data_IF_593145443247
#
_entry.id   IF_593145443247
#
_cell.length_a   1.000
_cell.length_b   1.000
_cell.length_c   1.000
_cell.angle_alpha   90.00
_cell.angle_beta   90.00
_cell.angle_gamma   90.00
#
_symmetry.space_group_name_H-M   'P 1'
#
loop_
_entity.id
_entity.type
_entity.pdbx_description
1 polymer ?
#
# COMPACT_ATOMS: atom_id res chain seq x y z
N UNK A 1 6.12 8.84 5.76
CA UNK A 1 6.41 8.46 4.21
C UNK A 1 5.96 8.80 3.19
N UNK A 2 6.62 8.82 1.96
CA UNK A 2 6.92 9.31 0.67
C UNK A 2 6.12 8.53 -0.18
N UNK A 3 5.47 9.22 -1.24
CA UNK A 3 5.42 8.41 -2.53
C UNK A 3 6.49 8.65 -3.64
N UNK A 4 7.41 7.69 -3.93
CA UNK A 4 8.38 7.58 -4.54
C UNK A 4 7.95 7.13 -6.29
N UNK A 5 6.97 6.50 -6.60
CA UNK A 5 6.60 6.55 -7.93
C UNK A 5 5.23 5.30 -7.61
N UNK A 6 4.52 5.94 -9.07
CA UNK A 6 3.76 4.73 -9.21
C UNK A 6 3.69 4.11 -10.84
N UNK A 7 3.33 2.61 -10.32
CA UNK A 7 3.95 1.65 -11.26
C UNK A 7 2.56 1.27 -11.90
N UNK A 8 2.39 1.11 -13.35
CA UNK A 8 1.74 0.75 -13.97
C UNK A 8 1.92 -1.02 -14.34
N UNK A 9 0.81 -2.26 -13.92
CA UNK A 9 1.21 -3.74 -14.31
C UNK A 9 -0.20 -4.10 -15.37
N UNK A 10 0.29 -5.31 -15.90
CA UNK A 10 -0.60 -5.73 -16.86
C UNK A 10 -0.73 -5.38 -18.41
N UNK A 11 -1.77 -5.63 -19.22
CA UNK A 11 -1.85 -5.66 -20.43
C UNK A 11 -3.34 -4.81 -20.90
N UNK A 12 -3.33 -3.79 -21.68
CA UNK A 12 -4.30 -2.99 -22.31
C UNK A 12 -5.35 -3.93 -22.38
N UNK A 13 -7.03 -3.84 -22.17
CA UNK A 13 -7.10 -2.56 -21.27
C UNK A 13 -6.89 -2.65 -19.67
N UNK A 14 -6.29 -3.56 -18.91
CA UNK A 14 -6.73 -4.17 -17.79
C UNK A 14 -5.61 -3.75 -17.20
N UNK A 15 -5.17 -2.82 -16.71
CA UNK A 15 -3.77 -1.95 -16.03
C UNK A 15 -4.53 -2.23 -14.80
N UNK A 16 -3.60 -2.63 -13.78
CA UNK A 16 -3.39 -2.00 -11.92
C UNK A 16 -2.12 -1.04 -12.03
N UNK A 17 -2.92 -0.51 -10.70
CA UNK A 17 -1.81 0.68 -10.50
C UNK A 17 -1.48 0.45 -9.14
N UNK A 18 0.20 0.33 -9.22
CA UNK A 18 0.44 0.78 -7.53
C UNK A 18 1.32 1.44 -7.58
N UNK A 19 1.15 1.37 -6.33
CA UNK A 19 2.36 2.56 -5.38
C UNK A 19 2.91 2.81 -4.38
N UNK A 20 4.18 2.68 -5.06
CA UNK A 20 5.68 2.48 -4.52
C UNK A 20 5.48 4.07 -3.09
N UNK A 21 5.47 3.40 -2.07
CA UNK A 21 5.92 4.52 -0.69
C UNK A 21 6.85 3.96 -0.21
N UNK A 22 7.82 5.10 -0.01
CA UNK A 22 9.41 4.75 1.19
C UNK A 22 9.02 5.35 2.93
N UNK A 23 9.62 4.28 3.66
CA UNK A 23 9.16 4.90 4.48
C UNK A 23 10.88 5.75 5.50
N UNK A 24 10.62 5.91 6.52
CA UNK A 24 11.85 7.04 7.27
C UNK A 24 12.86 6.34 6.92
N UNK A 25 12.93 4.92 6.98
CA UNK A 25 14.17 3.79 7.15
C UNK A 25 14.65 3.55 5.67
N UNK A 26 14.42 4.32 4.40
CA UNK A 26 14.10 4.22 3.13
C UNK A 26 13.76 2.50 2.83
N UNK A 27 12.91 2.04 3.66
CA UNK A 27 11.94 0.87 3.28
C UNK A 27 10.88 0.98 1.98
N UNK A 28 11.19 0.46 0.70
CA UNK A 28 10.25 0.19 0.01
C UNK A 28 8.86 -0.35 0.35
N UNK A 29 7.95 0.46 0.54
CA UNK A 29 6.66 -0.62 -0.02
C UNK A 29 5.59 -0.83 -1.29
N UNK A 30 5.17 -1.76 -1.68
CA UNK A 30 4.65 -1.71 -2.72
C UNK A 30 3.58 -2.30 -2.96
N UNK A 31 2.22 -1.21 -3.12
CA UNK A 31 1.00 -1.38 -3.13
C UNK A 31 -0.26 -0.90 -3.86
N UNK A 32 -0.86 -2.20 -3.80
CA UNK A 32 -1.44 -2.83 -5.18
C UNK A 32 -3.25 -1.25 -5.21
N UNK A 33 -3.25 -0.73 -5.70
CA UNK A 33 -4.74 0.65 -5.34
C UNK A 33 -5.82 0.04 -6.34
N UNK A 34 -5.95 -0.82 -7.38
CA UNK A 34 -6.48 -1.07 -8.23
C UNK A 34 -6.77 -1.12 -9.74
N UNK A 35 -7.45 -1.28 -10.30
CA UNK A 35 -7.34 -1.28 -11.92
C UNK A 35 -7.30 0.30 -12.03
N UNK A 36 -6.59 0.67 -13.35
CA UNK A 36 -6.65 1.97 -13.90
C UNK A 36 -7.86 2.73 -14.54
N UNK A 37 -8.64 1.93 -14.71
CA UNK A 37 -9.94 2.90 -14.70
C UNK A 37 -10.71 3.13 -13.39
N UNK A 38 -10.92 2.42 -12.61
CA UNK A 38 -11.20 3.26 -11.21
C UNK A 38 -10.20 4.34 -10.81
N UNK A 39 -8.98 3.76 -10.07
CA UNK A 39 -7.65 4.82 -9.94
C UNK A 39 -8.10 6.54 -10.84
N UNK A 40 -8.65 6.26 -12.32
CA UNK A 40 -7.91 7.27 -12.75
C UNK A 40 -9.30 7.81 -12.76
N UNK A 41 -10.04 7.76 -12.33
CA UNK A 41 -11.55 8.47 -11.92
C UNK A 41 -11.71 9.43 -10.60
N UNK A 42 -10.50 8.95 -9.89
CA UNK A 42 -10.19 9.07 -8.33
C UNK A 42 -9.63 11.03 -8.22
N UNK A 43 -10.17 11.83 -7.42
CA UNK A 43 -9.64 13.23 -7.70
C UNK A 43 -8.42 13.04 -6.36
N UNK A 44 -7.24 14.35 -6.34
CA UNK A 44 -6.30 13.64 -5.50
C UNK A 44 -6.65 13.89 -3.92
N UNK A 45 -7.54 14.33 -3.68
CA UNK A 45 -7.83 13.95 -2.26
C UNK A 45 -8.36 12.33 -1.74
N UNK A 46 -9.26 12.21 -2.66
CA UNK A 46 -9.87 10.36 -2.75
C UNK A 46 -8.39 9.79 -3.16
N UNK A 47 -7.35 9.84 -4.10
CA UNK A 47 -6.50 8.90 -4.30
C UNK A 47 -5.50 8.83 -3.02
N UNK A 48 -5.22 10.02 -1.97
CA UNK A 48 -4.35 9.93 -0.86
C UNK A 48 -5.29 9.41 0.08
N UNK A 49 -6.61 9.17 0.02
CA UNK A 49 -7.16 8.43 1.17
C UNK A 49 -7.05 6.89 1.26
N UNK A 50 -7.08 7.04 -0.48
CA UNK A 50 -7.18 5.61 -0.88
C UNK A 50 -5.60 4.75 -0.53
N UNK A 51 -4.91 5.30 -0.68
CA UNK A 51 -3.22 5.27 -0.63
C UNK A 51 -3.48 5.04 0.93
N UNK A 52 -3.80 5.91 1.68
CA UNK A 52 -3.87 5.73 3.45
C UNK A 52 -4.67 4.69 3.92
N UNK A 53 -5.55 4.29 3.40
CA UNK A 53 -6.48 3.02 4.00
C UNK A 53 -5.69 2.05 3.51
N UNK A 54 -5.40 1.62 2.44
CA UNK A 54 -4.35 0.34 1.37
C UNK A 54 -3.36 0.45 2.25
N UNK A 55 -2.71 1.61 2.57
CA UNK A 55 -1.45 1.31 3.55
C UNK A 55 -1.49 0.88 5.04
N UNK A 56 -2.75 0.95 6.00
CA UNK A 56 -3.23 0.70 7.03
C UNK A 56 -3.43 -0.45 6.89
N UNK A 57 -4.22 -0.92 6.02
CA UNK A 57 -4.59 -2.26 6.23
C UNK A 57 -3.54 -3.39 5.95
N UNK A 58 -2.36 -2.78 4.62
CA UNK A 58 -1.20 -3.90 4.80
C UNK A 58 -0.39 -4.09 5.92
N UNK A 59 -0.18 -2.82 6.91
CA UNK A 59 0.49 -3.17 8.30
C UNK A 59 -0.04 -3.29 9.46
N UNK A 60 -1.92 -3.83 9.50
CA UNK A 60 -2.41 -4.24 10.12
C UNK A 60 -2.29 -5.54 10.67
N UNK A 61 -2.00 -6.31 9.63
CA UNK A 61 -2.16 -7.89 9.98
C UNK A 61 0.09 -8.39 10.58
N UNK A 62 0.64 -7.44 9.91
CA UNK A 62 1.83 -7.58 10.45
C UNK A 62 2.25 -7.23 11.81
N UNK A 63 1.16 -6.53 12.47
CA UNK A 63 1.13 -5.34 13.73
C UNK A 63 1.08 -7.09 14.68
N UNK A 64 0.07 -7.58 14.03
CA UNK A 64 -0.96 -8.91 14.80
C UNK A 64 0.22 -10.01 14.86
N UNK A 65 0.54 -10.01 13.76
CA UNK A 65 1.86 -11.19 13.96
C UNK A 65 3.14 -10.87 15.22
N UNK A 66 3.48 -9.78 14.19
CA UNK A 66 4.93 -9.11 15.45
C UNK A 66 4.22 -9.04 17.13
N UNK A 67 2.88 -8.94 17.25
CA UNK A 67 2.77 -8.73 18.81
C UNK A 67 2.80 -10.31 19.67
N UNK A 68 2.26 -11.39 18.77
CA UNK A 68 2.00 -12.80 18.91
C UNK A 68 3.05 -13.19 19.33
N UNK A 69 4.34 -12.68 18.35
CA UNK A 69 5.97 -13.33 18.57
C UNK A 69 6.29 -13.21 20.32
N UNK A 70 5.44 -11.19 20.30
CA UNK A 70 6.44 -10.94 21.41
C UNK A 70 5.74 -11.55 23.07
N UNK A 71 4.60 -12.21 22.81
CA UNK A 71 3.98 -12.52 24.01
C UNK A 71 4.28 -13.77 23.59
N UNK A 72 4.48 -14.59 22.83
CA UNK A 72 4.89 -15.86 23.11
C UNK A 72 6.06 -16.27 23.40
N UNK A 73 6.95 -15.15 23.58
CA UNK A 73 8.30 -15.66 23.98
C UNK A 73 8.72 -15.12 25.41
N UNK A 74 7.62 -14.66 26.28
CA UNK A 74 7.82 -14.16 27.58
C UNK A 74 6.81 -15.19 28.29
N UNK A 75 6.66 -16.44 27.97
CA UNK A 75 6.00 -17.57 28.55
C UNK A 75 7.82 -19.14 28.95
#
# INVERSE_FOLDING_TARGET
MKIKEFRFTGKFPNFEVHSILVDNDNKDYDLELGNLEYVGTLDEKQLKELIHETFKAHQEPKLTEAMHQLIGKSL
#
